data_IF_859906561959
#
_entry.id   IF_859906561959
#
_cell.length_a   1.000
_cell.length_b   1.000
_cell.length_c   1.000
_cell.angle_alpha   90.00
_cell.angle_beta   90.00
_cell.angle_gamma   90.00
#
_symmetry.space_group_name_H-M   'P 1'
#
loop_
_entity.id
_entity.type
_entity.pdbx_description
1 polymer ?
#
# COMPACT_ATOMS: atom_id res chain seq x y z
N UNK A 1 -3.11 -12.15 9.98
CA UNK A 1 -3.89 -12.09 11.28
C UNK A 1 -4.90 -11.25 10.14
N UNK A 2 -6.44 -11.99 10.95
CA UNK A 2 -7.76 -11.48 10.42
C UNK A 2 -7.89 -9.81 11.01
N UNK A 3 -8.31 -9.19 9.95
CA UNK A 3 -8.59 -7.62 10.23
C UNK A 3 -9.67 -7.32 11.25
N UNK A 4 -10.08 -8.25 11.14
CA UNK A 4 -11.47 -8.28 12.67
C UNK A 4 -11.26 -7.86 13.79
N UNK A 5 -10.14 -8.86 13.54
CA UNK A 5 -9.86 -9.47 15.25
C UNK A 5 -8.77 -8.56 15.35
N UNK A 6 -7.90 -7.87 14.76
CA UNK A 6 -7.18 -6.87 15.10
C UNK A 6 -7.80 -5.50 15.92
N UNK A 7 -9.25 -5.14 15.08
CA UNK A 7 -9.79 -4.49 15.52
C UNK A 7 -11.08 -4.21 16.58
N UNK A 8 -11.21 -5.67 16.76
CA UNK A 8 -12.03 -6.16 17.61
C UNK A 8 -10.99 -6.18 19.06
N UNK A 9 -9.95 -6.37 18.82
CA UNK A 9 -9.09 -6.60 20.01
C UNK A 9 -8.25 -4.85 20.72
N UNK A 10 -8.48 -3.98 19.61
CA UNK A 10 -7.95 -2.82 19.90
C UNK A 10 -9.30 -2.22 20.54
N UNK A 11 -10.27 -2.38 20.21
CA UNK A 11 -11.33 -1.96 20.96
C UNK A 11 -11.51 -2.51 22.00
N UNK A 12 -11.58 -3.69 22.56
CA UNK A 12 -11.56 -4.24 23.90
C UNK A 12 -10.53 -3.68 25.20
N UNK A 13 -9.33 -3.51 23.88
CA UNK A 13 -7.73 -2.26 24.93
C UNK A 13 -8.03 -1.10 25.34
N UNK A 14 -9.35 -0.61 24.59
CA UNK A 14 -10.03 0.93 24.79
C UNK A 14 -10.57 1.08 25.76
N UNK A 15 -10.36 2.05 26.75
CA UNK A 15 -11.09 2.11 28.16
C UNK A 15 -12.62 2.41 27.86
N UNK A 16 -12.98 3.12 26.33
CA UNK A 16 -14.04 4.10 26.45
C UNK A 16 -14.90 2.97 25.21
N UNK A 17 -15.12 1.58 24.87
CA UNK A 17 -16.05 1.07 24.37
C UNK A 17 -16.49 1.23 23.50
N UNK A 18 -16.16 2.83 22.96
CA UNK A 18 -17.34 3.17 22.10
C UNK A 18 -16.84 4.02 20.56
N UNK A 19 -15.63 3.53 20.56
CA UNK A 19 -14.85 3.72 19.24
C UNK A 19 -15.73 2.89 17.96
N UNK A 20 -16.05 3.75 17.29
CA UNK A 20 -16.12 3.62 15.78
C UNK A 20 -15.44 2.56 15.47
N UNK A 21 -15.86 1.14 14.59
CA UNK A 21 -14.86 0.31 13.94
C UNK A 21 -14.49 0.69 12.90
N UNK A 22 -14.65 1.68 11.83
CA UNK A 22 -14.43 2.75 10.86
C UNK A 22 -13.16 3.26 11.42
N UNK A 23 -13.36 4.22 12.39
CA UNK A 23 -12.22 5.16 12.95
C UNK A 23 -10.90 4.04 13.42
N UNK A 24 -11.35 2.69 13.87
CA UNK A 24 -9.86 2.10 14.45
C UNK A 24 -9.56 1.56 13.51
N UNK A 25 -10.31 1.15 12.38
CA UNK A 25 -9.56 0.47 11.22
C UNK A 25 -8.86 1.30 10.42
N UNK A 26 -8.87 2.63 10.34
CA UNK A 26 -8.10 3.96 10.09
C UNK A 26 -6.90 4.36 10.48
N UNK A 27 -7.28 4.00 11.92
CA UNK A 27 -6.07 4.07 12.76
C UNK A 27 -5.09 3.63 12.62
N UNK A 28 -5.46 2.04 12.79
CA UNK A 28 -4.86 1.10 12.37
C UNK A 28 -3.96 0.69 11.35
N UNK A 29 -4.28 1.61 10.39
CA UNK A 29 -4.24 1.45 8.99
C UNK A 29 -2.83 2.24 9.06
N UNK A 30 -3.61 3.35 9.38
CA UNK A 30 -2.13 4.64 9.80
C UNK A 30 -0.80 4.26 10.51
N UNK A 31 -1.33 3.27 11.29
CA UNK A 31 -0.40 2.31 12.54
C UNK A 31 0.54 1.81 11.69
N UNK A 32 -0.27 0.55 11.03
CA UNK A 32 0.74 -0.14 10.14
C UNK A 32 1.72 0.35 9.08
N UNK A 33 1.06 1.51 8.10
CA UNK A 33 1.74 2.17 7.25
C UNK A 33 3.22 2.65 7.90
N UNK A 34 3.16 3.32 9.37
CA UNK A 34 4.07 3.80 9.44
C UNK A 34 5.25 2.76 9.96
N UNK A 35 4.72 1.76 10.58
CA UNK A 35 5.80 0.47 10.59
C UNK A 35 6.54 0.06 9.20
N UNK A 36 5.53 -0.39 8.58
CA UNK A 36 5.92 -1.28 7.31
C UNK A 36 6.73 0.05 6.42
N UNK A 37 6.76 1.58 6.88
CA UNK A 37 7.39 2.62 6.16
C UNK A 37 9.30 2.08 6.75
N UNK A 38 8.68 1.84 8.20
CA UNK A 38 10.09 1.65 8.78
C UNK A 38 10.91 0.49 8.82
N UNK A 39 10.37 -0.58 8.60
CA UNK A 39 10.95 -1.84 8.24
C UNK A 39 11.14 -1.68 6.82
N UNK A 40 10.60 -1.04 5.55
CA UNK A 40 10.87 -0.87 4.24
C UNK A 40 12.40 -0.24 3.99
N UNK A 41 12.38 0.88 4.87
CA UNK A 41 13.44 1.82 4.78
C UNK A 41 14.74 1.09 5.04
N UNK A 42 14.55 0.27 6.03
CA UNK A 42 15.74 -0.46 6.48
C UNK A 42 16.12 -1.27 5.49
N UNK A 43 15.52 -2.28 5.49
CA UNK A 43 15.29 -3.50 4.12
C UNK A 43 14.09 -3.10 3.27
N UNK A 44 14.71 -3.26 2.23
CA UNK A 44 13.32 -2.76 1.35
C UNK A 44 13.22 -4.10 0.36
N UNK A 45 14.16 -5.37 0.85
CA UNK A 45 13.72 -6.57 -0.12
C UNK A 45 12.53 -7.24 1.03
N UNK A 46 11.97 -6.79 2.26
CA UNK A 46 10.75 -7.27 2.82
C UNK A 46 9.63 -6.99 2.47
N UNK A 47 9.54 -5.73 1.31
CA UNK A 47 8.54 -5.35 0.62
C UNK A 47 7.55 -6.70 -0.02
N UNK A 48 8.74 -7.34 -0.37
CA UNK A 48 8.19 -8.70 -1.14
C UNK A 48 7.57 -10.04 -0.56
N UNK A 49 7.51 -9.62 1.19
CA UNK A 49 6.67 -10.56 1.85
C UNK A 49 5.29 -10.38 2.12
N UNK A 50 4.95 -9.24 1.72
CA UNK A 50 4.31 -7.92 1.85
C UNK A 50 2.83 -7.44 0.84
N UNK A 51 3.71 -8.30 -0.61
CA UNK A 51 2.80 -7.67 -1.90
C UNK A 51 1.72 -8.97 -1.88
N UNK A 52 0.66 -8.59 -2.10
CA UNK A 52 -0.98 -9.23 -2.88
C UNK A 52 -0.66 -9.26 -3.97
N UNK A 53 -0.92 -10.26 -4.66
CA UNK A 53 -1.45 -10.06 -5.93
C UNK A 53 -2.80 -10.41 -6.36
N UNK A 54 -2.50 -9.31 -7.41
CA UNK A 54 -4.06 -9.25 -8.42
C UNK A 54 -3.74 -9.47 -9.36
N UNK A 55 -4.74 -10.72 -10.44
CA UNK A 55 -5.14 -11.00 -11.33
C UNK A 55 -5.82 -9.85 -12.02
N UNK A 56 -5.89 -9.14 -13.09
CA UNK A 56 -6.79 -8.07 -13.32
C UNK A 56 -7.14 -7.98 -14.74
N UNK A 57 -8.29 -7.64 -15.51
CA UNK A 57 -8.05 -6.95 -16.84
C UNK A 57 -7.85 -5.32 -17.10
N UNK A 58 -7.11 -5.16 -17.68
CA UNK A 58 -7.39 -3.99 -18.10
C UNK A 58 -8.53 -2.93 -19.07
N UNK A 59 -9.47 -2.49 -19.02
CA UNK A 59 -10.35 -1.75 -19.75
C UNK A 59 -9.55 -0.53 -20.29
N UNK A 60 -10.07 -0.19 -21.37
CA UNK A 60 -9.58 1.14 -22.17
C UNK A 60 -10.46 1.94 -21.59
N UNK A 61 -9.97 2.77 -21.54
CA UNK A 61 -10.29 4.08 -20.73
C UNK A 61 -10.37 4.77 -22.26
N UNK A 62 -9.31 5.64 -22.79
CA UNK A 62 -9.07 6.43 -23.71
C UNK A 62 -8.20 5.93 -24.89
N UNK A 63 -7.57 6.67 -26.12
CA UNK A 63 -7.00 6.40 -26.87
C UNK A 63 -5.83 5.84 -26.57
N UNK A 64 -4.87 5.98 -25.65
CA UNK A 64 -4.08 5.71 -25.38
C UNK A 64 -3.79 5.19 -23.65
N UNK A 65 -5.21 5.36 -23.04
CA UNK A 65 -4.85 4.85 -21.43
C UNK A 65 -5.84 3.72 -21.41
N UNK A 66 -5.02 2.83 -20.30
CA UNK A 66 -6.72 1.86 -20.08
C UNK A 66 -6.17 2.12 -18.59
N UNK A 67 -7.25 1.54 -17.95
CA UNK A 67 -7.28 1.23 -16.12
C UNK A 67 -7.37 0.03 -15.98
N UNK A 68 -6.76 -0.59 -14.62
CA UNK A 68 -7.51 -1.66 -14.08
C UNK A 68 -8.28 -1.33 -12.45
N UNK A 69 -8.86 -2.34 -12.22
CA UNK A 69 -9.34 -2.07 -10.69
C UNK A 69 -9.09 -2.93 -10.34
N UNK A 70 -8.45 -2.30 -8.99
CA UNK A 70 -8.24 -3.33 -8.16
C UNK A 70 -9.29 -3.58 -6.67
N UNK A 71 -9.69 -4.56 -6.04
CA UNK A 71 -10.66 -4.69 -4.75
C UNK A 71 -10.24 -3.95 -3.89
N UNK A 72 -9.35 -3.49 -3.65
CA UNK A 72 -8.80 -2.55 -2.56
C UNK A 72 -7.86 -1.73 -2.83
N UNK A 73 -8.00 -0.56 -2.04
CA UNK A 73 -6.82 0.36 -2.07
C UNK A 73 -5.48 -0.02 -1.86
N UNK A 74 -4.65 0.48 -2.40
CA UNK A 74 -3.26 0.18 -2.32
C UNK A 74 -2.59 0.91 -1.90
N UNK A 75 -1.55 0.72 -0.52
CA UNK A 75 -0.73 1.56 0.54
C UNK A 75 0.36 2.04 -0.24
N UNK A 76 0.83 3.59 -0.20
CA UNK A 76 1.53 4.02 -1.13
C UNK A 76 2.50 4.71 0.01
N UNK A 77 4.07 4.77 -0.47
CA UNK A 77 4.83 4.79 -0.07
C UNK A 77 6.09 6.24 -0.12
N UNK A 78 5.88 7.64 -0.05
CA UNK A 78 6.55 7.95 -1.52
C UNK A 78 7.67 8.18 -1.08
N UNK A 79 8.24 7.97 -0.26
CA UNK A 79 10.11 7.60 -0.07
C UNK A 79 10.81 6.50 -0.14
N UNK A 80 10.09 5.43 -0.43
CA UNK A 80 10.09 4.21 -0.70
C UNK A 80 10.33 3.93 -1.97
N UNK A 81 9.60 4.07 -3.11
CA UNK A 81 9.31 4.10 -4.39
C UNK A 81 7.94 3.55 -4.44
N UNK A 82 7.47 3.35 -5.38
CA UNK A 82 6.11 2.11 -5.59
C UNK A 82 6.23 1.31 -4.89
N UNK A 83 5.78 0.46 -4.47
CA UNK A 83 5.79 -0.97 -3.85
C UNK A 83 4.64 -1.62 -4.41
N UNK A 84 4.75 -1.06 -5.51
CA UNK A 84 3.08 -1.68 -6.84
C UNK A 84 4.42 -2.19 -8.06
N UNK A 85 4.08 -3.63 -8.29
CA UNK A 85 4.31 -4.16 -9.07
C UNK A 85 3.87 -4.74 -10.50
N UNK A 86 3.46 -4.06 -12.38
CA UNK A 86 2.68 -4.91 -13.01
C UNK A 86 3.56 -5.40 -13.54
N UNK A 87 2.66 -6.24 -14.21
CA UNK A 87 3.31 -7.16 -15.17
C UNK A 87 2.37 -7.97 -15.98
N UNK A 88 2.61 -8.25 -17.35
CA UNK A 88 1.73 -9.01 -18.11
C UNK A 88 2.32 -10.90 -17.79
N UNK A 89 1.60 -11.55 -17.76
CA UNK A 89 1.78 -13.06 -18.00
C UNK A 89 1.69 -13.56 -19.16
N UNK A 90 1.00 -12.58 -20.26
CA UNK A 90 1.22 -13.60 -21.54
C UNK A 90 2.34 -12.85 -22.88
N UNK A 91 3.10 -11.74 -22.21
CA UNK A 91 3.78 -10.62 -22.55
C UNK A 91 4.52 -10.41 -21.86
N UNK A 92 5.64 -11.13 -21.71
CA UNK A 92 7.05 -10.78 -20.64
C UNK A 92 7.65 -9.50 -20.82
N UNK A 93 7.82 -9.22 -22.81
CA UNK A 93 9.00 -8.80 -22.97
C UNK A 93 8.45 -7.19 -22.63
N UNK A 94 6.82 -7.30 -22.26
CA UNK A 94 6.09 -5.16 -21.75
C UNK A 94 6.65 -5.34 -20.91
N UNK A 95 7.55 -3.88 -20.61
CA UNK A 95 8.21 -3.68 -19.65
C UNK A 95 6.76 -1.97 -18.94
N UNK A 96 6.86 -2.39 -17.78
CA UNK A 96 5.87 -1.48 -16.80
C UNK A 96 6.69 -0.47 -15.99
N UNK A 97 6.68 0.85 -15.62
CA UNK A 97 7.15 2.10 -15.18
C UNK A 97 6.51 2.38 -14.56
N UNK A 98 6.29 3.14 -13.49
CA UNK A 98 5.82 3.80 -12.82
C UNK A 98 5.98 5.30 -13.18
N UNK A 99 5.48 6.32 -13.40
CA UNK A 99 5.10 7.33 -13.41
C UNK A 99 4.76 8.51 -12.63
N UNK A 100 4.76 9.99 -12.81
CA UNK A 100 3.82 10.72 -12.07
C UNK A 100 3.30 11.72 -12.93
N UNK A 101 2.61 11.97 -12.18
CA UNK A 101 1.24 12.78 -12.66
C UNK A 101 2.01 13.73 -13.58
N UNK A 102 2.72 14.52 -13.04
CA UNK A 102 3.68 15.46 -13.39
C UNK A 102 4.62 15.66 -14.71
N UNK A 103 5.27 13.94 -15.10
CA UNK A 103 5.64 13.38 -16.09
C UNK A 103 4.88 13.07 -17.26
N UNK A 104 3.10 13.57 -16.91
CA UNK A 104 2.77 12.61 -17.90
C UNK A 104 2.51 13.67 -18.90
N UNK A 105 2.83 15.11 -19.21
CA UNK A 105 2.70 15.77 -19.90
C UNK A 105 4.05 15.23 -20.84
N UNK A 106 5.36 15.01 -20.50
CA UNK A 106 6.32 14.43 -21.25
C UNK A 106 6.21 12.78 -21.89
N UNK A 107 5.21 12.14 -21.63
CA UNK A 107 4.90 10.83 -21.60
C UNK A 107 3.66 11.16 -23.28
N UNK A 108 3.15 11.87 -23.09
CA UNK A 108 1.82 12.35 -24.03
C UNK A 108 2.20 12.39 -25.55
N UNK A 109 3.80 12.87 -25.57
CA UNK A 109 4.14 13.18 -26.82
C UNK A 109 4.89 11.52 -26.74
N UNK A 110 5.30 10.95 -26.30
CA UNK A 110 6.10 9.27 -26.50
C UNK A 110 5.67 8.22 -26.95
N UNK A 111 4.52 8.54 -28.10
CA UNK A 111 3.74 7.41 -28.42
C UNK A 111 4.06 6.04 -28.78
N UNK A 112 6.22 6.02 -29.28
CA UNK A 112 6.63 5.23 -30.17
C UNK A 112 7.60 4.60 -29.02
N UNK A 113 7.55 4.40 -27.58
CA UNK A 113 8.60 3.82 -27.04
C UNK A 113 7.95 2.38 -27.00
N UNK A 114 8.02 1.59 -28.33
CA UNK A 114 7.72 0.32 -28.02
C UNK A 114 8.00 -0.22 -26.81
N UNK A 115 7.17 -1.05 -26.10
CA UNK A 115 7.39 -1.97 -25.07
C UNK A 115 7.38 -1.02 -23.54
N UNK A 116 7.00 0.02 -23.60
CA UNK A 116 7.16 0.45 -22.05
C UNK A 116 5.94 1.18 -22.16
N UNK A 117 5.31 0.73 -20.80
CA UNK A 117 3.68 1.30 -20.37
C UNK A 117 4.38 2.09 -18.85
N UNK A 118 3.72 3.30 -19.12
CA UNK A 118 3.45 3.48 -17.95
C UNK A 118 2.27 3.81 -16.73
N UNK A 119 2.74 3.13 -15.50
CA UNK A 119 1.53 2.79 -14.93
C UNK A 119 1.57 3.79 -13.85
N UNK A 120 0.30 4.36 -13.16
CA UNK A 120 -0.18 5.15 -12.09
C UNK A 120 -0.76 4.51 -10.49
N UNK A 121 -0.54 4.55 -9.30
CA UNK A 121 -1.77 4.41 -8.51
C UNK A 121 -2.63 5.02 -7.71
N UNK A 122 -3.95 5.10 -8.67
CA UNK A 122 -4.86 6.39 -7.93
C UNK A 122 -6.23 5.70 -6.84
N UNK A 123 -5.67 5.13 -5.73
CA UNK A 123 -6.60 4.42 -4.80
C UNK A 123 -6.72 3.12 -4.81
N UNK A 124 -8.09 3.02 -5.73
CA UNK A 124 -7.89 1.32 -6.54
C UNK A 124 -7.94 1.40 -8.13
N UNK A 125 -7.49 2.47 -8.48
CA UNK A 125 -7.49 2.30 -9.65
C UNK A 125 -5.83 2.46 -10.28
N UNK A 126 -5.48 1.55 -11.37
CA UNK A 126 -4.14 1.74 -12.06
C UNK A 126 -4.40 1.92 -13.51
N UNK A 127 -4.31 3.24 -13.30
CA UNK A 127 -3.95 3.83 -14.81
C UNK A 127 -2.51 3.38 -15.14
N UNK A 128 -2.94 3.09 -16.89
CA UNK A 128 -2.15 2.79 -17.64
C UNK A 128 -1.41 3.11 -18.95
N UNK A 129 -0.37 3.67 -19.21
CA UNK A 129 -0.25 5.05 -20.48
C UNK A 129 0.68 3.98 -21.48
N UNK A 130 0.22 4.34 -22.55
CA UNK A 130 0.73 3.73 -23.84
C UNK A 130 0.30 2.37 -24.18
N UNK A 131 -1.02 2.15 -23.15
CA UNK A 131 -1.70 0.74 -23.13
C UNK A 131 -3.16 0.65 -24.57
N UNK A 132 -2.92 0.76 -25.47
CA UNK A 132 -4.02 0.73 -26.68
C UNK A 132 -5.12 -0.62 -27.05
N UNK A 133 -4.33 -1.95 -25.89
CA UNK A 133 -5.53 -3.24 -26.31
C UNK A 133 -5.57 -3.53 -24.47
N UNK A 134 -6.90 -4.00 -24.46
CA UNK A 134 -6.69 -4.79 -22.94
C UNK A 134 -6.44 -5.71 -23.28
N UNK A 135 -5.55 -6.58 -21.68
CA UNK A 135 -4.83 -7.28 -21.48
C UNK A 135 -4.75 -7.78 -19.96
N UNK A 136 -4.88 -8.92 -19.93
CA UNK A 136 -4.48 -9.44 -18.37
C UNK A 136 -3.48 -9.69 -17.76
N UNK A 137 -3.15 -8.65 -16.75
CA UNK A 137 -2.04 -8.32 -15.88
C UNK A 137 -2.13 -8.99 -14.64
N UNK A 138 -0.98 -8.71 -14.03
CA UNK A 138 -0.62 -9.23 -12.81
C UNK A 138 -0.60 -7.76 -12.56
N UNK A 139 -0.84 -7.35 -10.99
CA UNK A 139 -0.46 -6.49 -9.92
C UNK A 139 -0.27 -6.65 -8.44
N UNK A 140 0.76 -6.56 -8.08
CA UNK A 140 1.76 -6.62 -7.14
C UNK A 140 1.33 -5.82 -6.11
N UNK A 141 1.12 -5.55 -5.20
CA UNK A 141 0.67 -4.52 -4.27
C UNK A 141 0.57 -4.57 -2.70
N UNK A 142 1.22 -3.55 -1.91
CA UNK A 142 0.47 -3.92 -0.44
C UNK A 142 -1.40 -2.89 -0.12
N UNK A 143 -1.89 -3.83 -0.19
CA UNK A 143 -3.59 -3.53 0.35
C UNK A 143 -3.40 -2.57 1.45
N UNK A 144 -4.16 -1.67 1.45
CA UNK A 144 -4.60 -0.54 2.28
C UNK A 144 -5.84 -1.32 3.42
N UNK A 145 -4.98 -1.32 4.63
CA UNK A 145 -5.73 -1.72 5.78
C UNK A 145 -7.27 -1.30 5.84
N UNK A 146 -7.41 -0.37 5.52
CA UNK A 146 -8.54 0.56 5.73
C UNK A 146 -9.68 0.17 4.68
N UNK A 147 -9.52 -0.50 3.33
CA UNK A 147 -10.24 -0.43 2.53
C UNK A 147 -10.06 -2.52 2.58
N UNK A 148 -9.80 -3.32 2.89
CA UNK A 148 -9.86 -4.54 3.02
C UNK A 148 -10.65 -4.90 3.64
N UNK A 149 -11.42 -5.99 3.43
CA UNK A 149 -12.56 -7.29 3.94
C UNK A 149 -11.78 -7.10 5.39
N UNK A 150 -13.57 -7.24 6.21
CA UNK A 150 -12.88 -7.73 7.83
C UNK A 150 -12.65 -8.97 7.82
N UNK A 151 -13.07 -9.85 6.62
CA UNK A 151 -12.15 -11.03 6.75
C UNK A 151 -10.95 -11.31 6.28
N UNK A 152 -10.23 -10.20 5.24
CA UNK A 152 -8.49 -10.65 4.55
C UNK A 152 -8.11 -10.64 5.70
N UNK A 153 -7.07 -11.51 5.30
CA UNK A 153 -5.62 -11.70 5.98
C UNK A 153 -4.34 -10.35 5.47
N UNK A 154 -4.19 -10.14 6.60
CA UNK A 154 -2.33 -9.19 6.77
C UNK A 154 -1.92 -9.20 7.26
N UNK A 155 -0.90 -9.17 6.90
CA UNK A 155 0.97 -9.48 7.38
C UNK A 155 0.93 -8.53 8.37
N UNK A 156 1.90 -8.56 9.48
CA UNK A 156 2.01 -7.45 10.88
C UNK A 156 3.72 -8.65 10.97
N UNK A 157 4.69 -7.20 10.48
CA UNK A 157 6.38 -7.83 10.81
C UNK A 157 6.41 -8.70 12.06
N UNK A 158 7.10 -9.22 11.43
CA UNK A 158 7.69 -10.42 13.18
C UNK A 158 7.68 -9.37 14.18
N UNK A 159 7.39 -9.52 15.55
CA UNK A 159 7.53 -8.64 16.55
C UNK A 159 6.82 -7.67 16.86
N UNK A 160 6.08 -7.04 15.58
CA UNK A 160 5.66 -5.50 15.27
C UNK A 160 3.66 -5.70 15.72
N UNK A 161 3.80 -6.86 16.59
CA UNK A 161 2.19 -6.88 16.91
C UNK A 161 1.73 -6.06 17.90
N UNK A 162 3.04 -6.17 19.10
CA UNK A 162 2.44 -4.93 20.03
C UNK A 162 3.11 -3.19 19.74
N UNK A 163 3.89 -3.00 19.49
CA UNK A 163 3.94 -1.84 18.49
C UNK A 163 2.59 -1.61 17.97
N UNK A 164 2.15 -2.31 16.77
CA UNK A 164 1.00 -1.63 16.29
C UNK A 164 -0.27 -1.48 17.02
N UNK A 165 -0.62 -1.75 18.32
CA UNK A 165 -1.39 -2.13 18.93
C UNK A 165 -1.40 -0.85 19.99
N UNK A 166 0.10 -0.71 20.14
CA UNK A 166 0.30 0.60 21.17
C UNK A 166 0.36 2.03 20.27
N UNK A 167 0.92 2.07 18.70
CA UNK A 167 0.58 3.10 18.32
C UNK A 167 -0.81 3.53 17.66
N UNK A 168 -1.64 2.60 17.60
CA UNK A 168 -3.10 2.97 17.25
C UNK A 168 -3.66 3.09 18.79
N UNK A 169 -3.24 2.59 19.99
CA UNK A 169 -3.45 3.72 21.22
C UNK A 169 -2.95 5.33 21.12
N UNK A 170 -1.59 5.56 20.55
CA UNK A 170 -1.14 6.29 20.74
C UNK A 170 -1.70 7.60 20.01
N UNK A 171 -2.45 7.30 18.40
CA UNK A 171 -2.93 7.72 17.41
C UNK A 171 -4.55 8.07 18.12
N UNK A 172 -5.25 7.59 18.77
CA UNK A 172 -6.28 7.83 19.29
C UNK A 172 -6.21 8.24 20.54
N UNK A 173 -5.28 8.56 21.14
CA UNK A 173 -5.01 9.35 22.42
C UNK A 173 -5.58 9.03 23.53
N UNK A 174 -5.62 7.56 23.34
CA UNK A 174 -5.63 6.52 24.65
C UNK A 174 -4.50 6.35 25.33
N UNK A 175 -3.48 6.31 24.99
CA UNK A 175 -2.03 5.99 25.77
C UNK A 175 -1.16 7.09 25.57
N UNK A 176 -0.13 7.37 26.60
CA UNK A 176 0.78 8.39 26.80
C UNK A 176 1.66 7.81 25.89
N UNK A 177 1.78 9.37 25.15
CA UNK A 177 3.22 8.96 23.94
C UNK A 177 4.19 8.47 24.28
N UNK A 178 5.05 7.48 23.44
CA UNK A 178 6.07 6.93 24.02
C UNK A 178 6.97 7.98 24.44
N UNK A 179 7.70 7.81 25.78
CA UNK A 179 8.96 9.00 25.84
C UNK A 179 10.16 8.21 24.83
N UNK A 180 10.36 9.31 24.14
CA UNK A 180 11.46 8.89 23.37
C UNK A 180 12.75 9.13 24.33
N UNK A 181 13.28 7.45 24.37
CA UNK A 181 14.79 7.58 25.32
C UNK A 181 15.83 8.03 24.31
N UNK A 182 16.07 8.99 24.36
CA UNK A 182 16.95 9.73 23.71
C UNK A 182 18.23 9.02 24.52
N UNK A 183 18.98 8.21 23.40
CA UNK A 183 20.29 7.18 23.72
C UNK A 183 21.56 8.80 24.04
N UNK A 184 21.54 9.04 25.24
CA UNK A 184 22.87 9.59 25.57
C UNK A 184 24.14 9.05 25.47
N UNK A 185 24.45 9.27 24.52
CA UNK A 185 26.01 9.28 24.04
C UNK A 185 26.69 8.76 25.65
N UNK A 186 27.77 7.61 26.02
CA UNK A 186 28.76 8.93 26.85
C UNK A 186 29.81 9.04 26.76
N UNK A 187 29.54 10.81 26.87
CA UNK A 187 30.59 11.18 26.53
C UNK A 187 32.17 10.41 27.16
N UNK A 188 32.82 9.95 26.71
CA UNK A 188 34.04 9.56 27.11
C UNK A 188 34.73 11.22 27.41
#
# INVERSE_FOLDING_TARGET
MIKSDLVDLVIQLSPDNNYNRGLISRVLGLALGDIYFAVFKQEPSFINDYLHRYHVTSVRHDANISICTLPTSVMQFPVIGDCTRVYSQSEPDLVFAPIRMDENSLLGDINEIDDVIGFEVKGQEVWLWGMTKQRDLIIEAIPSFETMSDTDEFKVPAGQQANLIQTAKEILGVAPPRAILSYRTPTQ
#
